data_IF_574553446645
#
_entry.id   IF_574553446645
#
_cell.length_a   1.000
_cell.length_b   1.000
_cell.length_c   1.000
_cell.angle_alpha   90.00
_cell.angle_beta   90.00
_cell.angle_gamma   90.00
#
_symmetry.space_group_name_H-M   'P 1'
#
loop_
_entity.id
_entity.type
_entity.pdbx_description
1 polymer ?
#
# COMPACT_ATOMS: atom_id res chain seq x y z
N UNK A 1 11.20 10.90 -8.17
CA UNK A 1 10.74 10.52 -9.57
C UNK A 1 9.83 9.60 -9.70
N UNK A 2 8.89 9.52 -9.86
CA UNK A 2 7.68 8.30 -9.75
C UNK A 2 7.68 7.19 -10.92
N UNK A 3 7.96 6.03 -10.52
CA UNK A 3 8.46 5.25 -11.34
C UNK A 3 7.55 3.96 -11.25
N UNK A 4 6.93 3.50 -11.97
CA UNK A 4 5.69 2.54 -12.29
C UNK A 4 6.01 1.45 -13.31
N UNK A 5 6.26 0.33 -13.31
CA UNK A 5 6.46 -0.65 -14.17
C UNK A 5 4.74 -1.43 -14.48
N UNK A 6 4.41 -1.57 -15.55
CA UNK A 6 3.32 -2.50 -16.12
C UNK A 6 4.13 -3.70 -16.82
N UNK A 7 3.44 -5.07 -16.27
CA UNK A 7 4.07 -6.10 -17.27
C UNK A 7 2.65 -6.94 -17.92
N UNK A 8 2.35 -7.01 -18.81
CA UNK A 8 1.39 -7.67 -19.50
C UNK A 8 2.04 -8.03 -21.00
N UNK A 9 1.75 -9.58 -21.42
CA UNK A 9 2.02 -10.16 -22.52
C UNK A 9 1.28 -9.48 -23.91
N UNK A 10 -0.03 -9.19 -23.73
CA UNK A 10 -0.73 -8.61 -25.22
C UNK A 10 -0.82 -6.72 -25.09
N UNK A 11 0.35 -6.84 -26.45
CA UNK A 11 0.50 -5.58 -26.01
C UNK A 11 -0.34 -4.54 -26.52
N UNK A 12 -2.34 -4.93 -26.85
CA UNK A 12 -2.96 -3.72 -26.70
C UNK A 12 -3.37 -3.45 -25.39
N UNK A 13 -3.50 -4.36 -23.96
CA UNK A 13 -3.61 -4.10 -22.69
C UNK A 13 -2.49 -3.47 -22.64
N UNK A 14 -0.96 -3.61 -23.09
CA UNK A 14 0.04 -3.06 -22.07
C UNK A 14 0.07 -1.71 -22.52
N UNK A 15 -0.84 -1.16 -23.72
CA UNK A 15 -0.46 0.10 -24.32
C UNK A 15 -1.49 1.02 -23.80
N UNK A 16 -2.70 0.61 -23.35
CA UNK A 16 -3.93 0.88 -23.14
C UNK A 16 -3.62 1.64 -21.34
N UNK A 17 -3.33 0.19 -20.42
CA UNK A 17 -3.06 -0.25 -19.19
C UNK A 17 -1.89 1.82 -19.16
N UNK A 18 -0.78 2.03 -19.88
CA UNK A 18 0.18 2.79 -19.83
C UNK A 18 -0.32 3.92 -20.05
N UNK A 19 -1.23 4.00 -20.97
CA UNK A 19 -2.00 5.32 -21.48
C UNK A 19 -2.76 6.06 -20.37
N UNK A 20 -3.24 5.39 -19.66
CA UNK A 20 -4.71 5.27 -18.45
C UNK A 20 -3.76 5.83 -17.47
N UNK A 21 -2.74 4.75 -16.95
CA UNK A 21 -1.95 5.23 -15.84
C UNK A 21 -0.93 7.02 -16.09
N UNK A 22 -0.46 7.53 -17.48
CA UNK A 22 0.09 8.53 -17.76
C UNK A 22 -0.95 9.50 -17.31
N UNK A 23 -2.27 9.53 -18.25
CA UNK A 23 -3.38 10.40 -17.96
C UNK A 23 -3.55 10.70 -16.67
N UNK A 24 -3.55 10.02 -16.06
CA UNK A 24 -4.08 9.83 -14.29
C UNK A 24 -2.83 11.06 -13.55
N UNK A 25 -1.34 10.36 -14.01
CA UNK A 25 -0.29 10.96 -13.09
C UNK A 25 -0.28 12.65 -13.67
N UNK A 26 -0.38 13.10 -14.82
CA UNK A 26 -0.89 14.28 -15.55
C UNK A 26 -2.04 14.98 -14.82
N UNK A 27 -3.23 14.78 -14.73
CA UNK A 27 -4.44 14.79 -13.93
C UNK A 27 -4.22 15.17 -12.36
N UNK A 28 -3.27 13.86 -11.88
CA UNK A 28 -2.81 14.31 -10.51
C UNK A 28 -1.41 15.55 -10.28
N UNK A 29 -1.10 16.07 -11.56
CA UNK A 29 0.21 16.92 -11.63
C UNK A 29 1.20 16.62 -11.09
N UNK A 30 1.89 15.04 -11.26
CA UNK A 30 2.65 14.72 -11.10
C UNK A 30 4.10 14.91 -11.82
N UNK A 31 4.92 16.04 -11.22
CA UNK A 31 5.85 16.55 -11.99
C UNK A 31 6.87 15.73 -12.91
N UNK A 32 7.12 14.55 -12.45
CA UNK A 32 8.22 13.47 -12.94
C UNK A 32 8.03 12.32 -12.88
N UNK A 33 7.19 11.87 -13.60
CA UNK A 33 6.94 10.41 -13.42
C UNK A 33 7.83 9.64 -15.15
N UNK A 34 8.06 8.15 -14.65
CA UNK A 34 8.24 7.17 -15.79
C UNK A 34 7.48 5.89 -15.50
N UNK A 35 6.43 5.92 -16.69
CA UNK A 35 5.93 4.02 -16.96
C UNK A 35 6.73 3.68 -18.09
N UNK A 36 7.39 2.58 -17.96
CA UNK A 36 8.05 1.05 -18.13
C UNK A 36 7.35 0.56 -18.48
N UNK A 37 7.09 -0.14 -19.55
CA UNK A 37 6.88 -1.86 -19.73
C UNK A 37 7.48 -2.88 -20.16
N UNK A 38 6.58 -4.13 -19.78
CA UNK A 38 6.94 -5.35 -20.05
C UNK A 38 6.12 -6.40 -20.92
N UNK A 39 6.80 -6.84 -21.47
CA UNK A 39 5.99 -8.36 -22.36
C UNK A 39 5.73 -9.55 -21.25
N UNK A 40 6.84 -9.62 -21.12
CA UNK A 40 6.47 -10.80 -20.03
C UNK A 40 7.30 -10.61 -18.42
N UNK A 41 6.90 -11.61 -17.64
CA UNK A 41 7.12 -11.28 -15.84
C UNK A 41 8.93 -11.63 -16.24
N UNK A 42 9.76 -12.50 -17.37
CA UNK A 42 11.05 -12.74 -17.13
C UNK A 42 11.56 -11.22 -17.68
N UNK A 43 11.55 -10.64 -18.79
CA UNK A 43 11.69 -9.23 -19.16
C UNK A 43 11.93 -8.36 -17.79
N UNK A 44 10.52 -8.13 -17.07
CA UNK A 44 10.59 -7.51 -15.66
C UNK A 44 11.52 -7.77 -14.75
N UNK A 45 11.95 -8.97 -14.61
CA UNK A 45 12.53 -9.43 -13.69
C UNK A 45 14.47 -9.69 -13.54
N UNK A 46 14.49 -9.62 -15.21
CA UNK A 46 15.87 -9.39 -15.89
C UNK A 46 16.19 -7.76 -15.97
N UNK A 47 15.35 -6.93 -15.69
CA UNK A 47 16.00 -5.45 -16.14
C UNK A 47 17.14 -5.13 -15.34
N UNK A 48 17.60 -4.61 -15.98
CA UNK A 48 18.71 -4.26 -15.16
C UNK A 48 19.14 -3.07 -14.49
N UNK A 49 18.29 -2.55 -14.15
CA UNK A 49 18.28 -1.56 -12.64
C UNK A 49 17.44 -2.41 -11.64
N UNK A 50 16.75 -3.54 -12.09
CA UNK A 50 16.51 -3.88 -10.71
C UNK A 50 15.09 -3.73 -10.30
N UNK A 51 14.05 -4.53 -9.67
CA UNK A 51 12.78 -4.10 -9.48
C UNK A 51 12.45 -3.18 -8.22
N UNK A 52 13.98 -2.75 -7.52
CA UNK A 52 13.99 -1.85 -6.31
C UNK A 52 14.12 -0.57 -7.06
N UNK A 53 13.52 -0.35 -8.03
CA UNK A 53 13.74 1.47 -8.82
C UNK A 53 11.99 1.45 -9.07
N UNK A 54 11.15 0.88 -9.53
CA UNK A 54 10.10 0.97 -9.22
C UNK A 54 9.66 1.26 -7.97
N UNK A 55 7.99 1.92 -8.15
CA UNK A 55 7.37 2.88 -7.14
C UNK A 55 6.47 1.70 -7.07
N UNK A 56 5.70 1.19 -7.88
CA UNK A 56 4.66 0.18 -8.26
C UNK A 56 5.70 -0.64 -9.59
N UNK A 57 4.01 -1.43 -9.32
CA UNK A 57 4.15 -2.62 -10.53
C UNK A 57 2.59 -2.95 -10.85
N UNK A 58 2.20 -2.78 -11.86
CA UNK A 58 0.90 -3.49 -12.07
C UNK A 58 1.05 -4.72 -13.12
N UNK A 59 0.47 -5.41 -13.18
CA UNK A 59 0.64 -7.11 -13.28
C UNK A 59 -0.35 -7.74 -13.69
N UNK A 60 -0.24 -8.20 -15.37
CA UNK A 60 -0.97 -9.38 -15.70
C UNK A 60 -1.17 -10.46 -15.15
N UNK A 61 -2.29 -10.76 -14.60
CA UNK A 61 -2.45 -12.45 -13.56
C UNK A 61 -2.08 -13.62 -14.80
N UNK A 62 -2.65 -13.41 -16.27
CA UNK A 62 -2.42 -14.37 -17.38
C UNK A 62 -1.43 -14.16 -18.07
N UNK A 63 -0.27 -14.60 -18.10
CA UNK A 63 0.67 -14.39 -18.82
C UNK A 63 0.91 -15.95 -19.69
N UNK A 64 1.58 -15.90 -20.81
CA UNK A 64 1.71 -17.46 -21.62
C UNK A 64 3.32 -17.84 -21.06
N UNK A 65 4.11 -17.12 -20.14
CA UNK A 65 5.14 -17.68 -20.01
C UNK A 65 5.23 -18.36 -18.43
N UNK A 66 5.29 -17.31 -17.51
CA UNK A 66 5.09 -17.43 -16.23
C UNK A 66 3.27 -16.62 -15.57
N UNK A 67 2.77 -17.00 -14.56
CA UNK A 67 1.21 -16.23 -14.54
C UNK A 67 2.40 -14.84 -13.53
N UNK A 68 1.25 -14.13 -13.57
CA UNK A 68 1.62 -12.89 -12.71
C UNK A 68 1.77 -13.00 -11.19
N UNK A 69 1.16 -14.36 -10.95
CA UNK A 69 1.28 -14.46 -9.69
C UNK A 69 2.60 -15.30 -9.46
N UNK A 70 2.98 -15.87 -9.90
CA UNK A 70 4.18 -16.76 -9.73
C UNK A 70 5.19 -15.50 -9.77
N UNK A 71 5.43 -14.47 -11.14
CA UNK A 71 6.36 -13.54 -10.76
C UNK A 71 5.76 -12.96 -9.60
N UNK A 72 5.07 -12.12 -8.83
CA UNK A 72 4.68 -11.65 -7.69
C UNK A 72 5.64 -12.15 -6.89
N UNK A 73 5.12 -13.49 -6.79
CA UNK A 73 6.42 -14.20 -5.60
C UNK A 73 7.53 -14.36 -5.49
N UNK A 74 7.83 -14.12 -6.96
CA UNK A 74 9.58 -14.18 -7.14
C UNK A 74 9.76 -12.53 -6.57
N UNK A 75 8.69 -11.32 -7.00
CA UNK A 75 9.13 -10.03 -6.72
C UNK A 75 9.71 -9.99 -4.76
N UNK A 76 8.40 -11.11 -4.07
CA UNK A 76 8.12 -10.99 -2.66
C UNK A 76 9.16 -11.47 -1.84
N UNK A 77 10.51 -12.36 -2.78
CA UNK A 77 11.07 -12.43 -2.21
C UNK A 77 12.29 -11.91 -2.32
N UNK A 78 12.15 -11.22 -3.09
CA UNK A 78 13.44 -9.88 -3.13
C UNK A 78 12.94 -8.57 -2.73
N UNK A 79 11.87 -8.10 -3.07
CA UNK A 79 11.02 -7.06 -2.37
C UNK A 79 10.03 -6.90 -1.79
N UNK A 80 9.38 -6.98 -0.51
CA UNK A 80 8.18 -7.45 0.41
C UNK A 80 7.03 -6.47 -0.03
N UNK A 81 7.87 -4.96 -0.16
CA UNK A 81 6.98 -3.68 0.36
C UNK A 81 6.69 -3.32 -0.91
N UNK A 82 7.11 -3.58 -2.20
CA UNK A 82 6.87 -2.62 -3.23
C UNK A 82 5.07 -2.96 -3.82
N UNK A 83 4.78 -2.25 -3.89
CA UNK A 83 3.17 -2.45 -4.36
C UNK A 83 2.85 -2.85 -5.73
N UNK A 84 2.12 -3.84 -5.92
CA UNK A 84 1.44 -4.47 -6.78
C UNK A 84 0.23 -4.67 -6.93
N UNK A 85 0.03 -4.15 -7.95
CA UNK A 85 -1.75 -4.22 -8.28
C UNK A 85 -1.61 -5.00 -9.52
N UNK A 86 -2.67 -6.59 -9.66
CA UNK A 86 -2.66 -7.02 -10.84
C UNK A 86 -4.03 -6.30 -11.48
N UNK A 87 -3.47 -6.04 -12.81
CA UNK A 87 -4.72 -6.17 -13.96
C UNK A 87 -4.69 -7.20 -14.60
N UNK A 88 -6.31 -7.52 -14.63
CA UNK A 88 -7.04 -8.64 -15.15
C UNK A 88 -8.29 -8.83 -15.95
N UNK A 89 -8.39 -9.49 -16.44
CA UNK A 89 -9.52 -9.49 -17.59
C UNK A 89 -10.59 -10.40 -16.79
N UNK A 90 -10.16 -11.40 -15.35
CA UNK A 90 -10.97 -12.25 -15.13
C UNK A 90 -11.32 -12.34 -13.46
N UNK A 91 -12.44 -11.59 -13.28
CA UNK A 91 -12.59 -11.29 -11.81
C UNK A 91 -12.34 -12.54 -10.37
N UNK A 92 -12.51 -14.37 -11.17
CA UNK A 92 -12.09 -15.03 -10.36
C UNK A 92 -10.82 -15.04 -9.66
N UNK A 93 -9.87 -14.41 -10.13
CA UNK A 93 -8.62 -14.28 -9.57
C UNK A 93 -8.57 -13.53 -8.47
N UNK A 94 -9.65 -13.01 -8.14
CA UNK A 94 -9.15 -11.70 -6.93
C UNK A 94 -9.18 -12.50 -5.46
N UNK A 95 -9.71 -13.45 -5.20
CA UNK A 95 -9.24 -14.34 -4.03
C UNK A 95 -7.84 -15.18 -3.84
N UNK A 96 -7.29 -15.05 -4.83
CA UNK A 96 -5.75 -15.71 -4.87
C UNK A 96 -4.95 -15.54 -4.26
N UNK A 97 -5.01 -13.29 -4.53
CA UNK A 97 -3.61 -12.35 -4.51
C UNK A 97 -3.77 -12.49 -3.09
N UNK A 98 -3.89 -12.99 -1.89
CA UNK A 98 -4.11 -12.76 -0.55
C UNK A 98 -2.83 -13.27 -0.20
N UNK A 99 -2.17 -14.19 -0.78
CA UNK A 99 -0.75 -14.63 -0.78
C UNK A 99 0.31 -13.87 -1.04
N UNK A 100 0.49 -12.67 -2.13
CA UNK A 100 0.89 -12.00 -2.40
C UNK A 100 1.34 -10.62 -2.24
N UNK A 101 0.26 -10.50 -1.10
CA UNK A 101 -0.29 -8.85 -0.71
C UNK A 101 0.17 -7.96 -1.33
N UNK A 102 -1.14 -8.27 -2.46
CA UNK A 102 -1.41 -7.10 -3.52
C UNK A 102 -2.06 -6.13 -3.28
N UNK A 103 -1.68 -4.92 -3.47
CA UNK A 103 -2.43 -3.55 -3.09
C UNK A 103 -3.83 -3.39 -3.80
N UNK A 104 -4.21 -3.42 -4.68
CA UNK A 104 -5.13 -3.66 -5.31
C UNK A 104 -5.01 -4.90 -6.49
N UNK A 105 -6.38 -5.17 -7.32
CA UNK A 105 -6.71 -6.11 -8.22
C UNK A 105 -7.75 -4.97 -9.34
N UNK A 106 -7.59 -4.96 -10.31
CA UNK A 106 -8.06 -3.53 -11.55
C UNK A 106 -8.67 -4.67 -12.92
N UNK A 107 -10.10 -4.69 -13.33
CA UNK A 107 -9.71 -4.93 -14.70
C UNK A 107 -9.15 -4.36 -15.33
N UNK A 108 -8.94 -4.74 -16.66
CA UNK A 108 -8.49 -4.20 -17.63
C UNK A 108 -9.33 -3.39 -18.81
N UNK A 109 -10.57 -3.66 -18.42
CA UNK A 109 -11.46 -3.01 -18.90
C UNK A 109 -12.15 -1.43 -18.19
N UNK A 110 -11.53 -1.87 -16.79
CA UNK A 110 -12.26 -0.71 -15.80
C UNK A 110 -11.57 0.30 -15.49
N UNK A 111 -11.78 1.26 -16.23
CA UNK A 111 -10.69 3.05 -16.13
C UNK A 111 -10.63 3.60 -14.65
N UNK A 112 -11.69 3.48 -14.01
CA UNK A 112 -11.87 4.29 -12.75
C UNK A 112 -11.30 3.37 -11.81
N UNK A 113 -11.68 1.89 -11.88
CA UNK A 113 -10.89 1.03 -11.21
C UNK A 113 -9.05 1.16 -11.31
N UNK A 114 -8.72 1.74 -12.05
CA UNK A 114 -7.35 1.84 -12.74
C UNK A 114 -7.03 3.01 -12.24
N UNK A 115 -7.58 4.49 -12.05
CA UNK A 115 -7.24 5.48 -11.80
C UNK A 115 -7.52 5.62 -10.33
N UNK A 116 -8.06 5.25 -9.54
CA UNK A 116 -8.28 4.53 -8.25
C UNK A 116 -7.01 4.04 -7.54
N UNK A 117 -6.37 3.01 -8.62
CA UNK A 117 -5.45 2.00 -7.79
C UNK A 117 -4.11 3.31 -8.32
N UNK A 118 -4.06 3.91 -9.62
CA UNK A 118 -2.67 4.81 -9.80
C UNK A 118 -2.79 5.94 -8.59
N UNK A 119 -3.99 6.31 -8.32
CA UNK A 119 -4.15 7.41 -6.88
C UNK A 119 -3.91 7.01 -6.03
N UNK A 120 -4.12 5.85 -5.45
CA UNK A 120 -3.71 4.62 -4.43
C UNK A 120 -1.77 4.72 -4.17
N UNK A 121 -1.10 4.41 -5.63
CA UNK A 121 0.53 4.64 -6.06
C UNK A 121 1.02 6.01 -5.65
N UNK A 122 0.22 7.12 -5.72
CA UNK A 122 0.96 8.26 -5.72
C UNK A 122 0.79 8.77 -4.60
N UNK A 123 -0.79 8.31 -3.31
CA UNK A 123 -0.60 8.84 -2.26
C UNK A 123 1.09 7.86 -1.32
N UNK A 124 0.88 6.96 -1.50
CA UNK A 124 1.90 6.01 -0.87
C UNK A 124 3.28 6.58 -1.15
N UNK A 125 3.61 6.98 -2.00
CA UNK A 125 5.11 7.42 -2.66
C UNK A 125 4.94 8.63 -1.92
N UNK A 126 4.05 9.46 -2.15
CA UNK A 126 3.70 10.73 -1.65
C UNK A 126 4.36 10.41 0.33
N UNK A 127 3.58 9.71 0.81
CA UNK A 127 3.56 9.45 1.87
C UNK A 127 5.11 8.60 2.66
N UNK A 128 6.17 8.10 1.68
CA UNK A 128 7.36 7.79 1.44
C UNK A 128 8.10 9.07 1.55
N UNK A 129 7.81 10.08 1.25
CA UNK A 129 8.30 11.00 1.75
C UNK A 129 8.32 12.24 3.12
N UNK A 130 7.24 11.62 3.17
CA UNK A 130 6.72 12.54 4.57
C UNK A 130 7.13 11.71 6.25
N UNK A 131 8.28 12.57 6.64
CA UNK A 131 9.26 12.61 7.51
C UNK A 131 8.25 13.20 8.45
N UNK A 132 8.73 13.08 9.98
CA UNK A 132 7.80 13.58 11.20
C UNK A 132 9.13 13.17 12.09
N UNK A 133 9.25 14.61 13.29
CA UNK A 133 10.61 14.45 13.77
C UNK A 133 9.58 14.44 15.25
N UNK A 134 9.91 13.17 16.11
CA UNK A 134 9.28 12.56 17.61
C UNK A 134 10.45 12.47 18.79
N UNK A 135 10.36 13.03 19.41
CA UNK A 135 10.99 12.96 21.13
C UNK A 135 10.86 11.52 21.48
N UNK A 136 11.54 10.58 21.22
CA UNK A 136 11.57 9.17 21.67
C UNK A 136 12.63 9.33 23.14
N UNK A 137 12.71 8.40 23.74
CA UNK A 137 13.41 8.62 25.13
C UNK A 137 14.88 8.66 24.74
N UNK A 138 15.42 8.00 23.52
CA UNK A 138 16.30 8.37 22.90
C UNK A 138 17.36 9.86 22.31
N UNK A 139 16.43 10.39 22.73
CA UNK A 139 15.78 11.60 21.95
C UNK A 139 15.68 11.97 20.25
N UNK A 140 15.72 13.05 20.21
CA UNK A 140 14.45 13.23 18.75
C UNK A 140 15.51 12.63 17.13
N UNK A 141 14.29 11.92 17.07
CA UNK A 141 14.45 10.95 15.65
C UNK A 141 12.96 11.55 14.54
N UNK A 142 13.78 11.32 13.55
CA UNK A 142 12.84 11.67 12.25
C UNK A 142 12.24 10.24 11.73
N UNK A 143 11.25 9.89 11.76
CA UNK A 143 10.59 8.91 11.28
C UNK A 143 9.82 9.07 9.88
N UNK A 144 10.14 8.12 8.68
CA UNK A 144 9.36 8.43 7.61
C UNK A 144 7.80 7.61 8.25
N UNK A 145 6.38 8.23 8.06
CA UNK A 145 5.47 8.23 8.50
C UNK A 145 5.01 6.53 7.87
N UNK A 146 5.35 6.35 6.77
CA UNK A 146 5.25 4.76 6.09
C UNK A 146 5.72 3.98 6.95
N UNK A 147 6.41 4.18 7.71
CA UNK A 147 7.64 3.09 8.42
C UNK A 147 6.61 2.82 9.66
N UNK A 148 5.81 3.31 10.17
CA UNK A 148 5.02 3.10 11.47
C UNK A 148 3.75 2.34 11.02
N UNK A 149 3.61 1.00 11.40
CA UNK A 149 2.66 0.37 11.26
C UNK A 149 1.47 0.61 12.42
N UNK A 150 2.05 1.01 13.46
CA UNK A 150 0.85 1.14 14.60
C UNK A 150 1.23 1.99 15.77
N UNK A 151 1.06 2.74 16.69
CA UNK A 151 0.90 3.23 17.68
C UNK A 151 0.41 2.90 18.90
N UNK A 152 0.84 2.37 20.32
CA UNK A 152 -0.09 1.76 21.06
C UNK A 152 0.29 2.80 22.17
N UNK A 153 -0.96 3.08 22.95
CA UNK A 153 -0.86 3.83 24.09
C UNK A 153 -1.28 2.58 25.45
N UNK A 154 -0.40 2.67 26.33
CA UNK A 154 0.30 1.68 27.29
C UNK A 154 0.55 2.49 28.56
N UNK A 155 -0.63 3.08 29.24
CA UNK A 155 -0.46 4.04 30.70
C UNK A 155 -0.25 5.50 30.01
N UNK A 156 1.21 6.04 30.00
CA UNK A 156 1.51 7.47 29.62
C UNK A 156 2.75 7.45 28.36
N UNK A 157 2.62 6.08 28.03
CA UNK A 157 3.93 5.80 27.56
C UNK A 157 2.97 5.48 25.45
N UNK A 158 3.96 6.08 25.03
CA UNK A 158 3.45 5.46 23.72
C UNK A 158 4.53 4.70 22.74
N UNK A 159 4.09 3.31 22.59
CA UNK A 159 4.69 2.38 21.81
C UNK A 159 4.35 2.43 20.65
N UNK A 160 5.61 2.52 19.57
CA UNK A 160 5.67 3.44 17.92
C UNK A 160 6.27 1.80 17.30
N UNK A 161 5.54 0.98 17.24
CA UNK A 161 5.69 -0.42 16.57
C UNK A 161 5.93 0.09 14.73
N UNK A 162 7.53 -0.06 14.38
CA UNK A 162 7.88 0.12 13.30
C UNK A 162 7.59 -1.20 12.13
N UNK A 163 7.86 -0.78 11.10
CA UNK A 163 8.57 -1.98 10.20
C UNK A 163 9.67 -2.23 10.24
N UNK A 164 10.16 -3.39 10.23
CA UNK A 164 11.11 -4.82 10.47
C UNK A 164 11.26 -5.18 11.95
N UNK A 165 9.89 -4.85 12.48
CA UNK A 165 10.00 -5.16 13.93
C UNK A 165 10.98 -4.23 15.10
N UNK A 166 11.38 -2.93 14.68
CA UNK A 166 12.01 -1.76 15.43
C UNK A 166 10.45 -1.91 16.41
N UNK A 167 10.77 -0.86 17.72
CA UNK A 167 9.50 -0.75 18.72
C UNK A 167 10.48 0.74 19.28
N UNK A 168 10.14 1.55 19.48
CA UNK A 168 10.47 3.11 19.43
C UNK A 168 9.72 3.57 20.52
N UNK A 169 9.56 4.35 21.79
CA UNK A 169 8.88 4.72 22.97
C UNK A 169 8.81 6.09 23.41
N UNK A 170 7.87 6.88 23.31
CA UNK A 170 7.58 7.82 24.04
C UNK A 170 6.79 8.60 24.90
N UNK A 171 7.11 9.41 26.24
CA UNK A 171 5.86 10.31 27.03
C UNK A 171 5.20 11.18 26.22
N UNK A 172 4.18 10.83 26.38
CA UNK A 172 2.96 11.36 25.39
C UNK A 172 1.20 11.05 25.74
N UNK A 173 0.52 11.16 25.27
CA UNK A 173 -1.31 11.27 24.79
C UNK A 173 -0.83 10.63 23.55
N UNK A 174 -1.95 9.69 23.08
CA UNK A 174 -2.10 9.26 21.45
C UNK A 174 -3.01 10.36 21.24
N UNK A 175 -3.88 10.96 21.84
CA UNK A 175 -5.00 11.90 21.40
C UNK A 175 -4.12 13.07 20.40
N UNK A 176 -2.77 13.36 21.49
CA UNK A 176 -1.80 14.56 20.66
C UNK A 176 -1.30 14.24 19.53
N UNK A 177 -0.74 12.96 19.45
CA UNK A 177 0.14 12.26 17.90
C UNK A 177 -1.24 12.12 17.29
N UNK A 178 -2.34 11.73 17.32
CA UNK A 178 -3.45 11.56 16.14
C UNK A 178 -3.78 12.89 15.57
N UNK A 179 -3.62 14.25 16.49
CA UNK A 179 -3.59 15.55 15.97
C UNK A 179 -2.33 16.01 15.25
N UNK A 180 -1.19 15.92 16.08
CA UNK A 180 -0.14 16.33 15.51
C UNK A 180 0.04 15.51 13.91
N UNK A 181 -0.10 14.12 13.81
CA UNK A 181 -0.37 13.31 12.48
C UNK A 181 -1.78 14.20 11.61
N UNK A 182 -2.39 14.49 11.47
CA UNK A 182 -3.75 15.12 11.52
C UNK A 182 -3.49 14.98 9.68
N UNK A 183 -3.67 13.71 9.43
CA UNK A 183 -4.11 13.00 7.90
C UNK A 183 -4.85 11.75 7.98
N UNK A 184 -5.08 11.67 6.85
CA UNK A 184 -6.33 10.59 7.13
C UNK A 184 -5.43 9.40 6.85
N UNK A 185 -4.39 8.96 6.75
CA UNK A 185 -3.62 7.84 6.59
C UNK A 185 -3.20 7.16 8.23
N UNK A 186 -3.59 7.75 9.51
CA UNK A 186 -4.00 7.29 10.49
C UNK A 186 -5.53 7.06 11.54
N UNK A 187 -5.44 6.21 11.46
CA UNK A 187 -7.05 5.40 12.02
C UNK A 187 -6.94 5.32 13.63
N UNK A 188 -8.03 5.53 14.22
CA UNK A 188 -7.92 5.66 15.45
C UNK A 188 -8.69 4.33 15.68
N UNK A 189 -8.42 3.17 16.01
CA UNK A 189 -9.24 2.13 15.94
C UNK A 189 -9.85 1.76 17.36
N UNK A 190 -8.72 1.87 18.32
CA UNK A 190 -9.32 2.00 19.66
C UNK A 190 -8.97 3.34 20.58
N UNK A 191 -9.39 3.52 21.51
CA UNK A 191 -8.77 4.34 22.22
C UNK A 191 -6.74 4.26 23.04
N UNK A 192 -6.97 3.10 22.53
CA UNK A 192 -5.25 2.66 23.14
C UNK A 192 -4.04 2.40 21.28
N UNK A 193 -4.74 2.37 20.20
CA UNK A 193 -4.17 2.45 19.33
C UNK A 193 -4.52 3.05 18.26
N UNK A 194 -3.97 3.97 17.31
CA UNK A 194 -3.76 4.23 16.15
C UNK A 194 -3.05 3.75 15.34
N UNK A 195 -3.64 3.30 14.15
CA UNK A 195 -3.34 2.92 13.14
C UNK A 195 -2.60 2.94 11.80
N UNK A 196 -1.76 2.90 11.21
CA UNK A 196 -1.43 3.48 9.55
C UNK A 196 -2.54 2.70 8.94
N UNK A 197 -3.70 2.92 8.17
CA UNK A 197 -4.07 2.51 7.16
C UNK A 197 -3.41 1.28 6.17
N UNK A 198 -2.34 2.03 5.47
CA UNK A 198 -1.66 1.56 4.24
C UNK A 198 -1.18 0.05 5.08
N UNK A 199 -0.99 -0.15 5.93
CA UNK A 199 -0.73 -1.83 7.02
C UNK A 199 -1.54 -2.20 7.23
N UNK A 200 -2.87 -2.07 6.71
CA UNK A 200 -3.71 -2.87 7.10
C UNK A 200 -4.12 -3.40 6.20
N UNK A 201 -4.53 -5.25 6.02
CA UNK A 201 -4.26 -5.90 5.53
C UNK A 201 -5.85 -6.20 5.30
N UNK A 202 -6.57 -6.88 6.33
CA UNK A 202 -7.60 -6.74 6.46
C UNK A 202 -8.51 -6.22 8.01
N UNK A 203 -9.87 -6.18 7.92
CA UNK A 203 -10.41 -5.71 8.63
C UNK A 203 -11.72 -6.57 9.11
N UNK A 204 -12.18 -7.72 9.82
CA UNK A 204 -13.01 -8.64 9.97
C UNK A 204 -13.31 -9.15 11.45
N UNK A 205 -14.34 -9.45 11.94
CA UNK A 205 -14.99 -9.79 13.13
C UNK A 205 -14.20 -8.89 14.10
N UNK A 206 -14.54 -7.82 14.41
CA UNK A 206 -13.78 -6.82 15.14
C UNK A 206 -12.38 -6.95 14.99
N UNK A 207 -11.93 -6.92 14.57
CA UNK A 207 -9.84 -6.95 14.36
C UNK A 207 -9.64 -6.11 13.17
N UNK A 208 -9.07 -6.11 13.24
CA UNK A 208 -7.22 -5.25 12.30
C UNK A 208 -6.07 -6.18 12.20
N UNK A 209 -6.71 -6.69 10.74
CA UNK A 209 -4.98 -7.58 10.60
C UNK A 209 -4.21 -6.78 9.70
N UNK A 210 -2.88 -6.49 10.42
CA UNK A 210 -1.85 -6.13 9.64
C UNK A 210 -0.93 -6.81 9.24
N UNK A 211 -0.03 -6.10 7.75
CA UNK A 211 0.96 -6.85 7.07
C UNK A 211 2.07 -7.67 7.93
N UNK A 212 2.04 -7.51 8.64
CA UNK A 212 3.12 -8.18 9.85
C UNK A 212 2.48 -9.36 10.65
N UNK A 213 1.38 -9.50 10.17
CA UNK A 213 -0.07 -10.55 10.80
C UNK A 213 -0.26 -10.09 12.09
N UNK A 214 0.50 -8.96 12.68
CA UNK A 214 -0.34 -8.51 13.97
C UNK A 214 -1.86 -8.48 14.28
N UNK A 215 -2.65 -8.67 14.92
CA UNK A 215 -4.04 -8.71 15.38
C UNK A 215 -4.87 -7.76 16.68
N UNK A 216 -5.25 -6.32 16.25
CA UNK A 216 -5.44 -5.71 17.00
C UNK A 216 -6.85 -5.77 16.93
N UNK A 217 -7.33 -5.29 18.40
CA UNK A 217 -9.01 -5.46 18.69
C UNK A 217 -9.70 -4.01 18.07
N UNK A 218 -10.53 -3.92 17.55
CA UNK A 218 -11.60 -2.96 17.07
C UNK A 218 -12.79 -2.74 18.21
N UNK A 219 -13.22 -2.38 19.02
CA UNK A 219 -14.53 -2.01 19.91
C UNK A 219 -15.42 -2.17 18.81
N UNK A 220 -16.73 -2.89 19.40
CA UNK A 220 -18.22 -3.44 18.38
C UNK A 220 -18.73 -1.77 18.21
N UNK A 221 -18.23 -0.60 19.54
CA UNK A 221 -19.37 0.38 18.98
C UNK A 221 -18.37 1.02 17.49
N UNK A 222 -17.27 1.31 17.76
CA UNK A 222 -16.52 1.64 16.45
C UNK A 222 -16.71 0.86 15.08
N UNK A 223 -16.34 -0.16 15.29
CA UNK A 223 -16.44 -1.13 14.19
C UNK A 223 -17.19 -0.73 12.75
N UNK A 224 -18.16 -0.05 12.67
CA UNK A 224 -19.16 0.37 11.72
C UNK A 224 -18.04 1.93 10.95
N UNK A 225 -17.99 2.45 11.84
CA UNK A 225 -17.45 3.87 11.24
C UNK A 225 -15.78 3.11 10.62
N UNK A 226 -15.25 2.70 11.05
CA UNK A 226 -14.02 2.23 11.22
C UNK A 226 -13.47 1.60 9.79
N UNK A 227 -15.11 0.62 9.52
CA UNK A 227 -15.12 -0.21 8.39
C UNK A 227 -15.50 0.59 7.23
N UNK A 228 -16.18 1.65 7.43
CA UNK A 228 -17.04 2.76 6.43
C UNK A 228 -15.04 3.34 6.02
N UNK A 229 -14.56 4.03 6.90
CA UNK A 229 -13.63 4.49 6.56
C UNK A 229 -12.31 3.39 5.62
N UNK A 230 -12.07 2.64 6.05
CA UNK A 230 -11.20 1.31 5.83
C UNK A 230 -11.24 1.04 4.60
N UNK A 231 -13.02 0.66 3.49
CA UNK A 231 -13.51 0.87 2.71
C UNK A 231 -13.17 1.85 1.53
N UNK A 232 -13.55 3.46 2.20
CA UNK A 232 -13.42 4.72 1.33
C UNK A 232 -12.07 4.61 1.37
N UNK A 233 -10.94 4.48 2.21
CA UNK A 233 -9.33 4.78 1.77
C UNK A 233 -8.89 3.65 0.67
N UNK A 234 -9.34 2.17 0.99
CA UNK A 234 -9.21 1.26 0.08
C UNK A 234 -10.01 1.08 -1.31
N UNK A 235 -10.76 2.01 -1.66
CA UNK A 235 -11.38 2.60 -2.90
C UNK A 235 -12.58 1.43 -3.17
N UNK A 236 -13.07 1.15 -1.86
CA UNK A 236 -14.50 0.09 -1.82
C UNK A 236 -15.68 1.55 -1.98
N UNK A 237 -15.84 1.39 -2.99
CA UNK A 237 -17.46 2.22 -2.88
C UNK A 237 -18.69 1.29 -3.23
N UNK A 238 -19.24 0.50 -2.33
CA UNK A 238 -20.19 -0.38 -2.66
C UNK A 238 -21.38 0.17 -3.56
#
# INVERSE_FOLDING_TARGET
MLRIAICDDESYFRKQIKEWTEKVLEEQKVSRYQVDTYSSGRELLENEEGISCYHAILLDIEMQEESGMQVAARIRKTDREIPLIFATSHVEFMQEGYHVRALRYVLKNNQDQLQEAVEAIIQLVAMQEVTRSFEFREGFREIRLNRILYIESVRHTLHFYLTQGEVRTMTGKLDRIEEDLNNEEFIRIHKSYLVNYCHMQGLSNYQVVLDNMQILPVPRDKYRKIREIYYHLKGGRR
#
